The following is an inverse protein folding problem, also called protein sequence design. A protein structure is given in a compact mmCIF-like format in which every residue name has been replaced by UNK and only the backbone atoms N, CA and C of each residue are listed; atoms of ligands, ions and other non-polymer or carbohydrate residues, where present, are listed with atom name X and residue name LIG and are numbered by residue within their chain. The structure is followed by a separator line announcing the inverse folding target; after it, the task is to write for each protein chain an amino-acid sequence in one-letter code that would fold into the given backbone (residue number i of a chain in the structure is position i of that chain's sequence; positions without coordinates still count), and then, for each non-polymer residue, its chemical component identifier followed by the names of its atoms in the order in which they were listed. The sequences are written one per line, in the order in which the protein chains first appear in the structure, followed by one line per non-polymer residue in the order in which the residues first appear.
data_IF_034943033009
#
_entry.id   IF_034943033009
#
_cell.length_a   1.000
_cell.length_b   1.000
_cell.length_c   1.000
_cell.angle_alpha   90.00
_cell.angle_beta   90.00
_cell.angle_gamma   90.00
#
_symmetry.space_group_name_H-M   'P 1'
#
loop_
_entity.id
_entity.type
_entity.pdbx_description
1 polymer ?
#
# COMPACT_ATOMS: atom_id res chain seq x y z
N UNK A 1 17.75 1.04 -0.54
CA UNK A 1 18.31 2.22 -0.74
C UNK A 1 18.27 3.20 -2.23
N UNK A 2 17.76 2.73 -2.74
CA UNK A 2 18.22 2.33 -4.41
C UNK A 2 18.17 3.61 -5.01
N UNK A 3 16.59 4.02 -4.90
CA UNK A 3 15.62 5.14 -5.70
C UNK A 3 16.14 6.43 -4.79
N UNK A 4 16.96 6.85 -3.68
CA UNK A 4 16.73 7.90 -2.86
C UNK A 4 15.24 8.44 -2.46
N UNK A 5 14.30 7.30 -2.23
CA UNK A 5 13.05 8.09 -1.87
C UNK A 5 12.30 7.58 -1.15
N UNK A 6 11.93 8.08 -0.19
CA UNK A 6 11.83 8.35 1.48
C UNK A 6 10.45 7.55 1.67
N UNK A 7 10.18 6.55 2.55
CA UNK A 7 9.26 5.61 2.75
C UNK A 7 8.03 6.67 2.71
N UNK A 8 7.93 7.57 3.45
CA UNK A 8 6.57 8.47 3.26
C UNK A 8 5.67 8.40 2.14
N UNK A 9 6.86 8.74 0.56
CA UNK A 9 6.32 8.75 -0.44
C UNK A 9 5.73 7.22 -1.06
N UNK A 10 6.44 6.00 -0.10
CA UNK A 10 5.94 5.21 -0.74
C UNK A 10 4.60 4.87 0.07
N UNK A 11 4.59 4.76 1.30
CA UNK A 11 3.72 4.15 2.35
C UNK A 11 2.46 4.99 2.38
N UNK A 12 2.59 5.94 1.84
CA UNK A 12 1.28 6.84 1.62
C UNK A 12 0.62 6.39 0.82
N UNK A 13 0.63 6.70 -0.66
CA UNK A 13 0.31 6.27 -1.96
C UNK A 13 -0.07 4.05 -1.42
N UNK A 14 0.60 3.51 -1.06
CA UNK A 14 0.44 1.97 -0.39
C UNK A 14 -0.97 1.97 0.54
N UNK A 15 -0.62 3.15 1.70
CA UNK A 15 -2.00 2.69 2.60
C UNK A 15 -3.17 2.98 1.87
N UNK A 16 -3.34 4.23 1.18
CA UNK A 16 -4.58 4.41 0.58
C UNK A 16 -5.03 3.50 -0.69
N UNK A 17 -3.88 2.39 -1.21
CA UNK A 17 -4.32 1.50 -2.05
C UNK A 17 -4.89 0.01 -1.58
N UNK A 18 -4.41 -0.18 -0.09
CA UNK A 18 -4.84 -0.77 0.75
C UNK A 18 -6.18 -0.80 1.30
N UNK A 19 -6.29 0.47 1.88
CA UNK A 19 -7.38 0.77 3.08
C UNK A 19 -8.54 1.65 2.16
N UNK A 20 -8.14 2.30 1.35
CA UNK A 20 -9.05 3.52 0.69
C UNK A 20 -8.89 4.88 1.33
N UNK A 21 -8.22 4.66 2.63
CA UNK A 21 -8.24 5.99 3.42
C UNK A 21 -6.45 6.06 4.25
N UNK A 22 -6.40 7.51 4.66
CA UNK A 22 -4.86 7.27 5.14
C UNK A 22 -4.63 7.21 6.73
N UNK A 23 -5.84 6.85 7.28
CA UNK A 23 -5.68 6.34 8.77
C UNK A 23 -5.75 4.87 8.64
N UNK A 24 -6.12 4.12 9.80
CA UNK A 24 -6.25 2.84 10.42
C UNK A 24 -4.88 2.20 10.59
N UNK A 25 -4.48 0.98 10.46
CA UNK A 25 -3.72 -0.15 11.29
C UNK A 25 -2.72 0.10 10.90
N UNK A 26 -1.84 -0.73 11.71
CA UNK A 26 0.16 -0.85 10.45
C UNK A 26 -0.23 -1.38 8.97
N UNK A 27 0.88 -0.79 8.19
CA UNK A 27 0.78 -1.35 7.03
C UNK A 27 0.70 -2.51 7.00
N UNK A 28 1.96 -2.92 7.74
CA UNK A 28 2.79 -4.67 8.16
C UNK A 28 1.10 -5.26 8.74
N UNK A 29 0.75 -4.99 9.50
CA UNK A 29 -0.38 -5.96 10.10
C UNK A 29 -1.66 -5.70 8.88
N UNK A 30 -1.52 -5.15 8.44
CA UNK A 30 -2.46 -5.04 7.30
C UNK A 30 -2.39 -5.94 6.06
N UNK A 31 -1.18 -5.95 5.59
CA UNK A 31 -0.59 -6.78 4.40
C UNK A 31 -0.48 -8.06 4.89
N UNK A 32 -0.43 -8.42 6.48
CA UNK A 32 -0.11 -9.75 6.93
C UNK A 32 -1.66 -10.34 7.12
N UNK A 33 -2.83 -8.90 7.39
CA UNK A 33 -3.79 -10.16 7.42
C UNK A 33 -4.59 -10.40 6.08
N UNK A 34 -4.44 -8.92 5.29
CA UNK A 34 -4.95 -9.69 3.25
C UNK A 34 -4.12 -10.87 2.46
N UNK A 35 -2.72 -10.80 2.92
CA UNK A 35 -1.80 -12.06 2.27
C UNK A 35 -1.08 -11.24 1.09
N UNK A 36 -0.42 -12.33 0.74
CA UNK A 36 0.13 -11.28 -0.14
C UNK A 36 -0.33 -10.78 -1.61
N UNK A 37 -1.36 -12.23 -2.07
CA UNK A 37 -2.05 -12.35 -3.38
C UNK A 37 -3.37 -10.82 -3.42
N UNK A 38 -4.09 -10.91 -2.52
CA UNK A 38 -5.04 -9.59 -2.03
C UNK A 38 -4.17 -8.10 -2.13
N UNK A 39 -3.09 -7.95 -1.20
CA UNK A 39 -1.98 -6.81 -1.27
C UNK A 39 -1.87 -6.80 -2.56
N UNK A 40 -1.30 -7.40 -4.13
CA UNK A 40 -0.49 -6.80 -4.84
C UNK A 40 -2.03 -6.91 -6.15
N UNK A 41 -2.71 -7.59 -5.74
CA UNK A 41 -4.43 -7.39 -6.74
C UNK A 41 -4.81 -5.93 -6.21
N UNK A 42 -4.65 -5.55 -5.13
CA UNK A 42 -4.92 -4.11 -4.76
C UNK A 42 -4.38 -2.88 -5.13
N UNK A 43 -3.05 -3.00 -5.36
CA UNK A 43 -1.96 -1.97 -5.61
C UNK A 43 -2.03 -2.02 -6.92
N UNK A 44 -2.44 -3.20 -7.92
CA UNK A 44 -2.69 -2.96 -9.15
C UNK A 44 -3.84 -2.45 -9.43
N UNK A 45 -4.83 -2.57 -8.83
CA UNK A 45 -6.04 -2.35 -9.07
C UNK A 45 -6.20 -0.79 -9.02
N UNK A 46 -5.29 -0.10 -8.32
CA UNK A 46 -4.98 1.04 -7.64
C UNK A 46 -3.81 1.99 -8.71
N UNK A 47 -3.11 1.07 -9.09
CA UNK A 47 -2.43 1.62 -10.41
C UNK A 47 -3.47 1.73 -12.14
N UNK A 48 -4.44 0.90 -12.07
CA UNK A 48 -5.08 0.78 -13.27
C UNK A 48 -6.04 2.41 -13.14
N UNK A 49 -6.32 2.63 -11.99
CA UNK A 49 -7.47 4.00 -11.61
C UNK A 49 -6.69 5.15 -12.22
N UNK A 50 -5.69 5.23 -11.38
CA UNK A 50 -4.77 6.81 -11.66
C UNK A 50 -4.07 7.06 -13.35
#
# INVERSE_FOLDING_TARGET
AEKEIGFGKIGMPLRVSLLGSMTGSGLDEIMAILGVEETVSRIEKAIEIL
#
